data_IF_528787759602
#
_entry.id   IF_528787759602
#
_cell.length_a   1.000
_cell.length_b   1.000
_cell.length_c   1.000
_cell.angle_alpha   90.00
_cell.angle_beta   90.00
_cell.angle_gamma   90.00
#
_symmetry.space_group_name_H-M   'P 1'
#
loop_
_entity.id
_entity.type
_entity.pdbx_description
1 polymer ?
#
# COMPACT_ATOMS: atom_id res chain seq x y z
N UNK A 1 14.79 67.52 -39.81
CA UNK A 1 16.49 67.42 -39.45
C UNK A 1 16.68 65.35 -39.84
N UNK A 2 17.42 66.10 -40.98
CA UNK A 2 18.02 64.43 -41.52
C UNK A 2 18.87 63.50 -40.71
N UNK A 3 18.75 62.67 -40.14
CA UNK A 3 19.76 62.04 -38.99
C UNK A 3 20.94 61.82 -40.07
N UNK A 4 22.09 61.86 -39.49
CA UNK A 4 23.24 61.71 -40.65
C UNK A 4 23.68 60.43 -40.00
N UNK A 5 22.90 59.01 -40.29
CA UNK A 5 23.23 57.49 -40.37
C UNK A 5 24.36 57.12 -40.45
N UNK A 6 24.93 57.93 -41.76
CA UNK A 6 26.24 57.51 -42.26
C UNK A 6 27.46 57.65 -41.98
N UNK A 7 27.35 58.99 -40.74
CA UNK A 7 28.37 58.87 -40.24
C UNK A 7 28.90 58.57 -38.61
N UNK A 8 27.56 57.86 -38.31
CA UNK A 8 27.17 56.90 -37.23
C UNK A 8 28.01 55.34 -37.41
N UNK A 9 27.90 55.49 -38.27
CA UNK A 9 27.91 53.48 -38.98
C UNK A 9 29.41 53.76 -38.98
N UNK A 10 30.05 54.47 -39.52
CA UNK A 10 31.58 54.60 -39.78
C UNK A 10 32.48 54.39 -38.42
N UNK A 11 31.72 55.02 -37.84
CA UNK A 11 32.52 55.51 -35.94
C UNK A 11 32.53 53.66 -35.27
N UNK A 12 31.25 53.49 -35.31
CA UNK A 12 30.78 52.28 -34.30
C UNK A 12 30.67 51.18 -34.73
N UNK A 13 31.38 50.61 -36.28
CA UNK A 13 30.68 49.48 -37.51
C UNK A 13 30.62 48.26 -36.42
N UNK A 14 32.05 48.32 -35.43
CA UNK A 14 32.74 46.63 -34.86
C UNK A 14 31.48 47.02 -33.36
N UNK A 15 31.21 48.03 -32.76
CA UNK A 15 30.28 47.78 -31.51
C UNK A 15 28.85 47.36 -32.15
N UNK A 16 28.61 48.20 -33.56
CA UNK A 16 27.33 47.77 -33.97
C UNK A 16 27.00 46.49 -34.20
N UNK A 17 28.04 46.10 -35.21
CA UNK A 17 27.91 44.19 -35.19
C UNK A 17 27.89 43.45 -34.09
N UNK A 18 28.95 43.71 -33.14
CA UNK A 18 28.92 42.95 -32.12
C UNK A 18 27.70 42.84 -30.82
N UNK A 19 27.00 44.20 -31.28
CA UNK A 19 25.85 44.08 -30.57
C UNK A 19 24.64 43.26 -31.24
N UNK A 20 24.50 43.14 -32.71
CA UNK A 20 23.53 42.64 -33.11
C UNK A 20 23.87 41.25 -33.46
N UNK A 21 24.97 40.36 -33.44
CA UNK A 21 25.50 39.36 -33.07
C UNK A 21 25.05 38.70 -32.30
N UNK A 22 25.39 39.60 -30.88
CA UNK A 22 24.85 39.08 -29.64
C UNK A 22 23.42 38.84 -29.48
N UNK A 23 22.31 39.95 -30.10
CA UNK A 23 21.53 40.00 -29.97
C UNK A 23 20.34 39.11 -30.66
N UNK A 24 20.70 38.34 -31.89
CA UNK A 24 20.76 37.19 -32.67
C UNK A 24 20.82 35.91 -31.94
N UNK A 25 22.49 35.60 -31.59
CA UNK A 25 22.33 34.69 -30.62
C UNK A 25 21.15 34.60 -29.41
N UNK A 26 21.08 35.63 -28.30
CA UNK A 26 20.36 35.81 -27.37
C UNK A 26 18.61 35.12 -28.13
N UNK A 27 18.46 36.06 -28.90
CA UNK A 27 17.21 35.52 -29.93
C UNK A 27 17.18 34.09 -30.03
N UNK A 28 18.02 33.33 -30.98
CA UNK A 28 17.85 32.05 -31.57
C UNK A 28 18.15 30.61 -29.93
N UNK A 29 18.33 31.70 -29.37
CA UNK A 29 19.14 30.86 -27.51
C UNK A 29 17.91 30.68 -27.01
N UNK A 30 16.25 31.57 -27.02
CA UNK A 30 15.59 31.60 -26.42
C UNK A 30 14.69 30.88 -26.46
N UNK A 31 14.81 29.60 -28.05
CA UNK A 31 13.94 28.37 -28.20
C UNK A 31 14.34 27.35 -27.04
N UNK A 32 15.94 27.54 -27.67
CA UNK A 32 16.14 26.39 -26.70
C UNK A 32 15.99 25.84 -25.11
N UNK A 33 16.06 27.26 -24.76
CA UNK A 33 16.30 27.36 -23.33
C UNK A 33 14.84 26.94 -23.04
N UNK A 34 13.87 27.45 -23.54
CA UNK A 34 12.16 27.25 -23.33
C UNK A 34 11.64 25.81 -23.40
N UNK A 35 12.79 25.09 -24.08
CA UNK A 35 12.50 22.99 -24.20
C UNK A 35 13.59 22.73 -23.53
N UNK A 36 14.85 23.30 -23.16
CA UNK A 36 15.63 22.38 -22.19
C UNK A 36 14.69 22.76 -20.37
N UNK A 37 13.86 23.76 -20.58
CA UNK A 37 13.52 24.06 -18.88
C UNK A 37 12.01 23.34 -19.23
N UNK A 38 11.70 23.09 -20.38
CA UNK A 38 9.82 22.35 -20.35
C UNK A 38 10.72 20.36 -19.85
N UNK A 39 11.87 20.00 -20.15
CA UNK A 39 12.27 19.10 -20.38
C UNK A 39 12.45 18.69 -18.31
N UNK A 40 13.38 19.81 -18.34
CA UNK A 40 13.18 19.83 -16.73
C UNK A 40 12.68 19.68 -16.15
N UNK A 41 11.54 20.34 -16.34
CA UNK A 41 9.80 20.32 -15.29
C UNK A 41 9.22 18.97 -15.69
N UNK A 42 9.25 18.69 -16.59
CA UNK A 42 8.50 17.03 -16.45
C UNK A 42 9.14 16.19 -16.06
N UNK A 43 10.63 16.03 -16.44
CA UNK A 43 11.55 15.72 -15.54
C UNK A 43 11.64 15.51 -13.98
N UNK A 44 11.06 16.61 -13.21
CA UNK A 44 11.22 16.51 -11.92
C UNK A 44 9.50 16.50 -11.84
N UNK A 45 8.43 17.01 -12.43
CA UNK A 45 7.12 15.96 -12.62
C UNK A 45 7.28 14.10 -12.22
N UNK A 46 7.80 13.56 -12.93
CA UNK A 46 8.13 12.24 -13.03
C UNK A 46 8.80 11.84 -11.49
N UNK A 47 9.85 12.69 -11.42
CA UNK A 47 10.83 12.21 -10.38
C UNK A 47 9.61 12.27 -9.03
N UNK A 48 8.95 13.22 -8.69
CA UNK A 48 8.18 13.30 -7.75
C UNK A 48 7.23 12.80 -7.54
N UNK A 49 6.71 12.11 -9.01
CA UNK A 49 5.50 11.40 -8.95
C UNK A 49 5.95 9.57 -8.37
N UNK A 50 7.66 9.12 -8.84
CA UNK A 50 7.67 8.06 -8.65
C UNK A 50 7.85 8.09 -7.35
N UNK A 51 8.76 9.26 -6.62
CA UNK A 51 9.25 9.11 -5.54
C UNK A 51 8.03 8.94 -4.72
N UNK A 52 6.34 9.52 -4.66
CA UNK A 52 5.28 9.39 -3.80
C UNK A 52 4.80 8.04 -4.12
N UNK A 53 5.14 7.42 -5.04
CA UNK A 53 4.55 6.05 -5.60
C UNK A 53 5.70 4.86 -4.63
N UNK A 54 7.10 5.03 -5.27
CA UNK A 54 7.65 4.75 -4.23
C UNK A 54 7.62 4.83 -2.41
N UNK A 55 7.31 5.59 -2.15
CA UNK A 55 6.79 5.83 -0.70
C UNK A 55 5.50 5.78 -0.40
N UNK A 56 4.57 5.27 -0.96
CA UNK A 56 3.52 4.39 -0.86
C UNK A 56 3.40 3.13 -0.97
N UNK A 57 4.66 2.35 -1.47
CA UNK A 57 4.56 1.01 -1.98
C UNK A 57 5.79 0.46 -0.71
N UNK A 58 6.84 0.96 -0.39
CA UNK A 58 7.13 1.10 1.21
C UNK A 58 6.42 1.13 2.41
N UNK A 59 5.26 2.20 2.41
CA UNK A 59 4.62 2.71 3.81
C UNK A 59 3.40 1.08 3.68
N UNK A 60 3.12 0.51 2.38
CA UNK A 60 2.19 -0.88 2.57
C UNK A 60 3.46 -2.02 2.82
N UNK A 61 4.21 -2.64 1.94
CA UNK A 61 5.37 -3.50 2.58
C UNK A 61 5.90 -3.32 4.21
N UNK A 62 5.57 -2.11 4.85
CA UNK A 62 5.84 -2.07 6.14
C UNK A 62 4.56 -2.62 7.24
N UNK A 63 3.33 -2.05 7.00
CA UNK A 63 1.82 -2.18 7.34
C UNK A 63 1.74 -4.23 6.95
N UNK A 64 2.17 -4.53 5.56
CA UNK A 64 2.32 -6.23 5.48
C UNK A 64 2.55 -6.63 6.12
N UNK A 65 4.29 -6.67 6.46
CA UNK A 65 5.27 -6.97 7.98
C UNK A 65 4.59 -6.65 9.18
N UNK A 66 4.13 -6.09 9.64
CA UNK A 66 3.62 -5.63 10.50
C UNK A 66 2.75 -6.44 11.15
N UNK A 67 1.33 -6.68 10.01
CA UNK A 67 0.33 -7.30 10.29
C UNK A 67 0.84 -8.72 10.30
N UNK A 68 2.12 -9.38 9.39
CA UNK A 68 2.52 -10.69 9.10
C UNK A 68 2.89 -11.21 11.28
N UNK A 69 3.80 -10.05 11.34
CA UNK A 69 4.43 -10.31 12.75
C UNK A 69 3.15 -10.31 13.78
N UNK A 70 2.09 -9.48 13.84
CA UNK A 70 1.12 -9.91 14.66
C UNK A 70 0.58 -11.01 14.29
N UNK A 71 0.04 -11.32 13.18
CA UNK A 71 -0.49 -12.71 12.75
C UNK A 71 0.63 -14.13 13.29
N UNK A 72 1.72 -14.05 13.24
CA UNK A 72 2.63 -15.05 13.67
C UNK A 72 2.98 -15.27 15.15
N UNK A 73 2.41 -13.63 16.05
CA UNK A 73 2.32 -14.13 17.47
C UNK A 73 1.11 -14.53 18.20
N UNK A 74 0.08 -14.16 17.26
CA UNK A 74 -0.77 -14.75 17.62
C UNK A 74 -1.40 -16.35 17.65
N UNK A 75 -0.24 -17.26 16.54
CA UNK A 75 0.03 -18.33 16.31
C UNK A 75 0.73 -18.81 17.32
N UNK A 76 1.75 -18.21 17.91
CA UNK A 76 2.70 -18.49 19.14
C UNK A 76 2.14 -18.58 20.39
N UNK A 77 1.22 -16.97 20.71
CA UNK A 77 0.37 -17.37 21.96
C UNK A 77 -0.96 -18.40 22.12
N UNK A 78 -1.67 -18.91 20.77
CA UNK A 78 -2.72 -19.81 20.87
C UNK A 78 -4.00 -19.12 20.39
N UNK A 79 -4.04 -19.39 19.66
CA UNK A 79 -5.32 -18.96 18.64
C UNK A 79 -5.76 -19.70 18.71
N UNK A 80 -7.35 -19.94 18.32
CA UNK A 80 -8.43 -20.71 18.35
C UNK A 80 -8.64 -21.09 17.04
N UNK A 81 -8.98 -22.20 16.44
CA UNK A 81 -8.68 -22.88 15.16
C UNK A 81 -10.50 -23.11 14.44
N UNK A 82 -10.66 -22.38 13.75
CA UNK A 82 -12.07 -22.41 13.13
C UNK A 82 -11.96 -23.16 11.37
N UNK A 83 -13.31 -23.77 11.95
CA UNK A 83 -13.36 -24.89 10.27
C UNK A 83 -15.24 -24.58 9.58
N UNK A 84 -15.42 -25.47 8.68
CA UNK A 84 -16.60 -24.69 7.94
C UNK A 84 -17.59 -25.59 8.89
N UNK A 85 -19.02 -24.96 8.76
CA UNK A 85 -19.98 -25.26 9.45
C UNK A 85 -20.80 -26.37 8.98
N UNK A 86 -21.01 -25.88 7.63
CA UNK A 86 -21.27 -27.46 6.70
C UNK A 86 -20.30 -28.79 6.56
N UNK A 87 -19.29 -28.86 7.02
CA UNK A 87 -18.43 -29.86 6.89
C UNK A 87 -17.26 -29.88 8.35
N UNK A 88 -17.36 -30.24 9.61
CA UNK A 88 -16.22 -30.01 10.77
C UNK A 88 -14.73 -30.31 10.44
N UNK A 89 -14.69 -30.89 9.52
CA UNK A 89 -13.73 -31.77 8.85
C UNK A 89 -12.75 -31.16 7.66
N UNK A 90 -13.86 -29.91 6.76
CA UNK A 90 -13.55 -29.25 6.27
C UNK A 90 -13.02 -27.79 6.76
N UNK A 91 -11.71 -26.86 6.65
CA UNK A 91 -11.39 -25.90 6.82
C UNK A 91 -11.73 -25.02 6.53
N UNK A 92 -11.91 -24.06 7.45
CA UNK A 92 -12.34 -22.44 7.00
C UNK A 92 -11.52 -21.50 7.04
N UNK A 93 -12.10 -20.59 6.17
CA UNK A 93 -11.19 -19.15 5.91
C UNK A 93 -12.21 -18.09 6.60
N UNK A 94 -11.45 -17.49 7.42
CA UNK A 94 -11.50 -16.02 7.69
C UNK A 94 -11.81 -14.87 7.07
N UNK A 95 -12.84 -14.59 7.50
CA UNK A 95 -14.20 -13.31 6.81
C UNK A 95 -14.03 -12.00 7.58
N UNK A 96 -13.68 -11.08 7.09
CA UNK A 96 -14.23 -9.76 7.97
C UNK A 96 -15.45 -9.42 7.78
N UNK A 97 -15.96 -9.05 9.13
CA UNK A 97 -17.06 -8.81 9.57
C UNK A 97 -18.13 -9.90 9.89
N UNK A 98 -17.75 -11.06 10.05
CA UNK A 98 -18.53 -12.62 10.32
C UNK A 98 -18.27 -12.90 11.44
N UNK A 99 -19.50 -13.85 12.02
CA UNK A 99 -19.13 -14.06 13.37
C UNK A 99 -18.75 -15.81 13.20
N UNK A 100 -18.05 -16.27 14.50
CA UNK A 100 -17.35 -17.13 14.82
C UNK A 100 -18.13 -17.93 15.95
N UNK A 101 -18.64 -19.23 15.65
CA UNK A 101 -19.18 -19.95 16.72
C UNK A 101 -18.81 -20.87 17.40
N UNK A 102 -19.14 -21.50 18.70
CA UNK A 102 -18.60 -22.40 19.30
C UNK A 102 -19.34 -23.63 18.73
N UNK A 103 -18.71 -24.77 18.32
CA UNK A 103 -19.38 -26.09 17.82
C UNK A 103 -20.51 -26.31 18.98
N UNK A 104 -20.17 -26.77 20.04
CA UNK A 104 -21.25 -27.37 21.57
C UNK A 104 -22.30 -26.04 21.31
N UNK A 105 -21.99 -25.13 21.86
CA UNK A 105 -23.15 -24.46 22.42
C UNK A 105 -24.09 -23.54 21.29
N UNK A 106 -23.90 -23.45 19.70
CA UNK A 106 -23.95 -22.75 18.61
C UNK A 106 -24.23 -21.19 18.62
N UNK A 107 -23.51 -20.09 20.04
CA UNK A 107 -23.06 -19.30 20.19
C UNK A 107 -22.33 -18.72 19.17
N UNK A 108 -22.34 -17.53 19.17
CA UNK A 108 -20.90 -16.62 18.52
C UNK A 108 -20.04 -16.60 19.68
N UNK A 109 -18.94 -16.79 19.11
CA UNK A 109 -17.95 -16.66 20.65
C UNK A 109 -17.51 -15.49 21.31
N UNK A 110 -17.33 -14.76 22.18
CA UNK A 110 -17.07 -13.95 22.82
C UNK A 110 -15.68 -12.76 22.16
N UNK A 111 -16.63 -11.54 22.17
CA UNK A 111 -15.42 -10.52 21.64
C UNK A 111 -14.18 -10.51 22.56
N UNK A 112 -12.64 -10.33 22.23
CA UNK A 112 -11.20 -10.58 22.32
C UNK A 112 -10.89 -11.62 22.07
N UNK A 113 -11.61 -12.94 21.77
CA UNK A 113 -11.12 -14.56 21.38
C UNK A 113 -10.25 -14.14 20.24
N UNK A 114 -9.12 -14.64 19.93
CA UNK A 114 -8.09 -14.65 19.35
C UNK A 114 -8.77 -15.91 18.25
N UNK A 115 -8.67 -15.84 16.67
CA UNK A 115 -9.25 -17.45 15.74
C UNK A 115 -8.14 -17.07 15.11
N UNK A 116 -8.10 -18.12 14.36
CA UNK A 116 -6.95 -18.71 13.42
C UNK A 116 -7.68 -19.67 11.97
N UNK A 117 -7.02 -19.52 10.79
CA UNK A 117 -7.65 -20.27 9.87
C UNK A 117 -5.85 -21.08 10.13
N UNK A 118 -6.75 -22.18 9.01
CA UNK A 118 -5.27 -22.83 8.34
C UNK A 118 -4.20 -22.48 7.26
N UNK A 119 -5.00 -21.30 6.65
CA UNK A 119 -4.25 -20.83 5.45
C UNK A 119 -2.89 -19.75 6.51
N UNK A 120 -3.09 -19.30 7.62
CA UNK A 120 -2.14 -18.45 8.10
C UNK A 120 -3.11 -16.94 8.64
N UNK A 121 -3.74 -17.31 8.14
CA UNK A 121 -4.78 -15.90 8.98
C UNK A 121 -5.11 -16.34 10.22
N UNK A 122 -5.20 -14.33 10.66
CA UNK A 122 -5.86 -14.91 12.46
C UNK A 122 -6.12 -13.52 12.45
N UNK A 123 -7.70 -13.25 13.27
CA UNK A 123 -8.01 -12.15 13.76
C UNK A 123 -8.42 -12.03 15.05
N UNK A 124 -9.29 -10.91 15.23
CA UNK A 124 -9.50 -11.20 16.60
C UNK A 124 -11.16 -10.53 16.78
N UNK A 125 -11.75 -11.39 17.52
CA UNK A 125 -13.14 -11.33 17.31
C UNK A 125 -13.27 -9.62 18.34
N UNK A 126 -14.33 -9.17 17.47
CA UNK A 126 -14.85 -7.63 18.22
C UNK A 126 -16.50 -7.46 17.74
N UNK A 127 -17.40 -7.12 19.10
CA UNK A 127 -18.47 -6.34 18.93
C UNK A 127 -18.77 -5.24 17.30
N UNK A 128 -19.49 -5.57 16.88
CA UNK A 128 -20.09 -5.13 15.39
C UNK A 128 -21.46 -4.27 16.51
N UNK A 129 -21.70 -2.69 15.43
CA UNK A 129 -22.73 -2.05 15.86
C UNK A 129 -24.12 -2.65 16.98
N UNK A 130 -24.38 -3.89 16.19
CA UNK A 130 -25.46 -5.01 16.92
C UNK A 130 -24.90 -5.61 17.96
N UNK A 131 -23.90 -5.25 18.69
CA UNK A 131 -23.55 -6.23 19.79
C UNK A 131 -23.19 -7.26 19.34
N UNK A 132 -23.11 -8.07 17.69
CA UNK A 132 -22.39 -8.96 17.75
C UNK A 132 -21.04 -9.52 17.66
N UNK A 133 -20.68 -10.12 18.18
CA UNK A 133 -18.68 -10.43 18.12
C UNK A 133 -18.66 -10.95 16.59
N UNK A 134 -17.98 -10.16 15.79
CA UNK A 134 -17.44 -10.92 14.58
C UNK A 134 -15.85 -10.56 14.27
N UNK A 135 -14.85 -11.40 13.07
CA UNK A 135 -14.46 -11.36 12.41
C UNK A 135 -13.42 -9.80 12.16
N UNK A 136 -12.99 -9.14 13.07
CA UNK A 136 -11.97 -8.08 13.10
C UNK A 136 -10.13 -8.13 13.42
N UNK A 137 -10.08 -7.28 13.05
CA UNK A 137 -8.38 -6.93 12.53
C UNK A 137 -7.63 -8.36 11.94
N UNK A 138 -8.47 -8.52 10.64
CA UNK A 138 -7.77 -9.55 9.87
C UNK A 138 -6.00 -9.48 9.97
N UNK A 139 -5.34 -10.18 9.78
CA UNK A 139 -3.85 -10.29 9.93
C UNK A 139 -3.14 -11.94 8.89
N UNK A 140 -2.65 -12.03 7.92
CA UNK A 140 -2.03 -12.92 7.81
C UNK A 140 -0.03 -12.90 7.71
N UNK A 141 -0.40 -14.76 8.29
CA UNK A 141 1.19 -14.88 8.31
C UNK A 141 2.53 -14.79 6.96
N UNK A 142 2.07 -15.27 6.54
CA UNK A 142 2.37 -16.35 4.73
C UNK A 142 3.36 -17.13 5.49
N UNK A 143 3.01 -17.30 6.51
CA UNK A 143 4.18 -18.37 6.80
C UNK A 143 3.33 -20.06 7.36
N UNK A 144 3.02 -20.81 5.88
CA UNK A 144 2.68 -21.97 6.31
C UNK A 144 2.62 -23.05 7.14
N UNK A 145 3.95 -22.99 7.39
CA UNK A 145 4.19 -23.87 8.53
C UNK A 145 3.87 -23.55 10.03
N UNK A 146 3.40 -22.50 10.59
CA UNK A 146 3.13 -22.42 11.64
C UNK A 146 1.75 -22.62 11.67
N UNK A 147 0.88 -22.72 10.70
CA UNK A 147 -0.66 -22.82 10.86
C UNK A 147 -0.62 -24.40 10.58
N UNK A 148 0.36 -25.15 9.66
CA UNK A 148 0.15 -26.18 9.98
C UNK A 148 0.96 -27.14 10.87
N UNK A 149 1.84 -26.39 11.65
CA UNK A 149 2.24 -27.11 13.22
C UNK A 149 0.98 -27.05 13.95
N UNK A 150 0.42 -26.17 14.16
CA UNK A 150 -1.20 -25.42 14.76
C UNK A 150 -2.26 -26.89 14.16
N UNK A 151 -2.24 -27.44 13.44
CA UNK A 151 -3.28 -28.22 12.58
C UNK A 151 -2.71 -29.67 13.20
N UNK A 152 -1.71 -29.89 13.13
CA UNK A 152 -0.93 -30.86 13.63
C UNK A 152 -1.36 -31.36 15.41
N UNK A 153 -1.38 -30.14 16.15
CA UNK A 153 -1.58 -30.62 17.59
C UNK A 153 -2.73 -30.54 17.65
N UNK A 154 -3.69 -30.08 17.29
CA UNK A 154 -5.37 -29.99 16.84
C UNK A 154 -6.06 -31.65 16.72
N UNK A 155 -5.36 -32.35 16.73
CA UNK A 155 -5.81 -34.14 16.88
C UNK A 155 -7.23 -34.42 17.86
N UNK A 156 -6.77 -33.46 19.13
CA UNK A 156 -8.04 -33.36 19.94
C UNK A 156 -8.53 -32.28 20.62
N UNK A 157 -8.11 -31.39 19.63
CA UNK A 157 -8.35 -29.72 20.51
C UNK A 157 -10.08 -29.24 19.86
N UNK A 158 -10.60 -28.23 20.62
CA UNK A 158 -11.96 -27.48 20.43
C UNK A 158 -12.02 -27.12 19.20
N UNK A 159 -12.72 -27.12 17.98
CA UNK A 159 -12.57 -26.37 16.77
C UNK A 159 -13.86 -25.84 16.91
N UNK A 160 -13.94 -24.22 16.10
CA UNK A 160 -14.74 -23.71 16.33
C UNK A 160 -15.54 -23.15 14.37
N UNK A 161 -16.80 -23.21 14.72
CA UNK A 161 -17.23 -23.20 13.28
C UNK A 161 -17.33 -21.53 12.57
N UNK A 162 -17.09 -21.24 11.53
CA UNK A 162 -17.86 -19.76 10.48
C UNK A 162 -18.73 -20.09 9.62
N UNK A 163 -20.01 -18.88 9.74
CA UNK A 163 -20.61 -19.54 9.03
C UNK A 163 -20.34 -18.49 7.72
N UNK A 164 -20.59 -18.78 6.87
CA UNK A 164 -20.39 -18.46 5.64
C UNK A 164 -21.95 -17.40 5.29
N UNK A 165 -22.01 -16.15 5.01
CA UNK A 165 -23.34 -15.24 4.90
C UNK A 165 -23.85 -16.04 3.70
N UNK A 166 -24.97 -16.08 3.73
CA UNK A 166 -26.13 -17.05 2.37
C UNK A 166 -26.01 -15.98 0.85
#
# INVERSE_FOLDING_TARGET
MQYNSKRVWRKHKLEISFGAVALIAALFSHSDIQRSMQGLSEDRARIASNASEQRRLEENAELVKAKAAIAEQRYRDGCTIVVAVNSPNSLATLVEGEPVFDRTSKKPLPAGTVVCDVNGSTAVLASNLNGVPVVTDLAFTGNRDLALALIRKIKGARVYYYTPAK
#
